data_IF_228550682443
#
_entry.id   IF_228550682443
#
_cell.length_a   1.000
_cell.length_b   1.000
_cell.length_c   1.000
_cell.angle_alpha   90.00
_cell.angle_beta   90.00
_cell.angle_gamma   90.00
#
_symmetry.space_group_name_H-M   'P 1'
#
loop_
_entity.id
_entity.type
_entity.pdbx_description
1 polymer ?
#
# COMPACT_ATOMS: atom_id res chain seq x y z
N UNK A 1 -0.71 -9.88 17.31
CA UNK A 1 -1.57 -9.21 17.33
C UNK A 1 -2.46 -9.22 16.17
N UNK A 2 -3.96 -8.90 16.35
CA UNK A 2 -5.14 -8.87 15.20
C UNK A 2 -5.20 -7.10 15.34
N UNK A 3 -4.50 -6.80 13.85
CA UNK A 3 -4.46 -5.32 13.01
C UNK A 3 -5.94 -4.79 13.45
N UNK A 4 -5.64 -3.12 13.77
CA UNK A 4 -6.96 -2.38 14.18
C UNK A 4 -7.74 -2.87 12.21
N UNK A 5 -9.27 -3.40 12.61
CA UNK A 5 -9.56 -3.47 11.36
C UNK A 5 -9.90 -2.29 10.33
N UNK A 6 -9.67 -0.74 10.99
CA UNK A 6 -9.85 0.22 10.26
C UNK A 6 -9.24 0.52 8.61
N UNK A 7 -7.80 0.04 8.65
CA UNK A 7 -7.03 -0.13 7.49
C UNK A 7 -7.32 -0.75 6.44
N UNK A 8 -7.89 -2.23 7.21
CA UNK A 8 -8.52 -2.97 5.94
C UNK A 8 -9.60 -2.42 5.44
N UNK A 9 -10.54 -1.61 6.15
CA UNK A 9 -11.58 -1.18 5.55
C UNK A 9 -11.89 -0.26 5.05
N UNK A 10 -10.72 0.76 5.32
CA UNK A 10 -10.29 2.08 4.37
C UNK A 10 -10.05 1.67 2.94
N UNK A 11 -8.89 -0.03 2.90
CA UNK A 11 -8.43 -0.18 1.91
C UNK A 11 -9.20 -0.77 0.47
N UNK A 12 -10.28 -1.76 1.49
CA UNK A 12 -11.98 -2.15 0.53
C UNK A 12 -12.27 -1.11 0.17
N UNK A 13 -12.82 -0.22 0.88
CA UNK A 13 -13.04 0.88 -0.01
C UNK A 13 -12.63 1.68 -0.87
N UNK A 14 -11.59 2.06 -0.62
CA UNK A 14 -10.29 2.90 -1.50
C UNK A 14 -9.75 1.95 -2.79
N UNK A 15 -10.33 1.06 -2.74
CA UNK A 15 -9.94 -0.26 -3.92
C UNK A 15 -11.30 -0.35 -4.60
N UNK A 16 -12.38 -0.34 -4.01
CA UNK A 16 -13.45 -0.60 -4.75
C UNK A 16 -14.33 0.72 -5.69
N UNK A 17 -13.57 1.83 -5.25
CA UNK A 17 -13.95 2.94 -5.84
C UNK A 17 -12.71 3.30 -7.13
N UNK A 18 -11.73 2.04 -7.48
CA UNK A 18 -10.98 2.11 -8.89
C UNK A 18 -11.46 2.25 -9.91
N UNK A 19 -11.09 2.97 -10.89
CA UNK A 19 -11.84 2.81 -12.29
C UNK A 19 -11.42 1.23 -12.70
N UNK A 20 -12.19 0.13 -13.36
CA UNK A 20 -11.93 -0.95 -13.84
C UNK A 20 -10.76 -0.95 -14.70
N UNK A 21 -10.80 0.07 -15.53
CA UNK A 21 -9.51 0.24 -16.30
C UNK A 21 -7.81 0.09 -15.46
N UNK A 22 -7.62 0.72 -14.05
CA UNK A 22 -6.87 0.93 -13.52
C UNK A 22 -6.14 0.21 -12.49
N UNK A 23 -7.28 -0.81 -12.18
CA UNK A 23 -7.35 -1.77 -11.26
C UNK A 23 -6.41 -3.16 -11.36
N UNK A 24 -6.16 -3.35 -12.64
CA UNK A 24 -4.96 -4.38 -13.18
C UNK A 24 -3.81 -4.00 -13.02
N UNK A 25 -3.42 -2.33 -12.90
CA UNK A 25 -2.27 -1.90 -12.68
C UNK A 25 -1.87 -1.86 -11.18
N UNK A 26 -3.13 -1.69 -10.14
CA UNK A 26 -2.75 -1.83 -8.92
C UNK A 26 -2.61 -3.29 -8.49
N UNK A 27 -3.49 -4.58 -8.62
CA UNK A 27 -3.15 -5.90 -8.21
C UNK A 27 -1.55 -6.22 -9.01
N UNK A 28 -0.77 -5.79 -10.10
CA UNK A 28 0.17 -5.94 -10.21
C UNK A 28 1.10 -5.55 -9.28
N UNK A 29 0.89 -4.43 -9.01
CA UNK A 29 1.67 -3.75 -7.20
C UNK A 29 1.38 -4.55 -6.18
N UNK A 30 0.26 -4.56 -5.87
CA UNK A 30 -0.10 -5.54 -4.76
C UNK A 30 1.15 -7.22 -4.20
N UNK A 31 0.69 -7.55 -6.22
CA UNK A 31 1.63 -9.01 -5.86
C UNK A 31 3.22 -8.58 -6.17
N UNK A 32 3.28 -7.53 -6.79
CA UNK A 32 4.90 -7.38 -6.35
C UNK A 32 5.11 -6.76 -4.82
N UNK A 33 4.34 -6.20 -3.71
CA UNK A 33 4.35 -5.79 -2.99
C UNK A 33 4.88 -6.84 -1.86
N UNK A 34 3.39 -7.63 -1.75
CA UNK A 34 3.24 -9.30 -1.72
C UNK A 34 4.87 -10.16 -1.54
N UNK A 35 5.79 -10.21 -3.08
CA UNK A 35 6.52 -10.95 -3.08
C UNK A 35 8.16 -10.09 -2.73
N UNK A 36 7.62 -9.14 -2.74
CA UNK A 36 8.99 -8.10 -2.75
C UNK A 36 8.96 -6.55 -1.71
N UNK A 37 8.23 -6.97 -0.52
CA UNK A 37 8.10 -6.05 0.28
C UNK A 37 9.54 -5.82 1.25
N UNK A 38 10.61 -6.34 1.28
CA UNK A 38 11.41 -6.74 1.79
C UNK A 38 12.77 -5.98 1.12
N UNK A 39 12.80 -5.65 0.25
CA UNK A 39 13.42 -4.63 -0.83
C UNK A 39 13.50 -3.03 -0.92
N UNK A 40 15.07 -2.83 -0.64
CA UNK A 40 14.55 -0.91 0.03
C UNK A 40 13.87 -0.34 -1.04
N UNK A 41 14.37 -0.58 -2.47
CA UNK A 41 12.86 -0.18 -3.94
C UNK A 41 11.52 0.16 -3.55
N UNK A 42 11.36 -0.78 -2.87
CA UNK A 42 9.65 -1.22 -2.50
C UNK A 42 9.19 -0.18 -1.16
N UNK A 43 10.54 -0.19 -0.47
CA UNK A 43 10.06 0.72 0.88
C UNK A 43 10.44 2.26 1.16
N UNK A 44 9.65 2.76 0.19
CA UNK A 44 9.82 3.96 0.32
C UNK A 44 9.52 4.62 2.07
N UNK A 45 9.95 5.01 2.68
CA UNK A 45 10.21 5.39 4.27
C UNK A 45 9.48 6.65 4.62
N UNK A 46 7.75 6.38 5.31
CA UNK A 46 6.73 7.93 5.62
C UNK A 46 7.21 7.68 6.94
N UNK A 47 7.20 8.85 8.01
CA UNK A 47 7.14 9.16 9.03
C UNK A 47 5.78 9.75 9.54
N UNK A 48 4.85 9.19 10.49
CA UNK A 48 3.72 9.86 10.49
C UNK A 48 3.96 10.00 12.27
N UNK A 49 4.32 11.28 13.07
CA UNK A 49 4.43 10.90 14.57
C UNK A 49 5.34 9.89 14.98
N UNK A 50 4.84 9.00 15.70
CA UNK A 50 5.74 7.98 16.09
C UNK A 50 5.30 7.03 15.05
N UNK A 51 5.06 7.03 14.11
CA UNK A 51 4.49 5.54 13.08
C UNK A 51 5.47 5.59 11.64
N UNK A 52 5.34 4.24 11.68
CA UNK A 52 6.76 3.91 10.24
C UNK A 52 5.54 3.47 9.11
N UNK A 53 5.64 4.26 8.05
CA UNK A 53 4.92 3.47 7.15
C UNK A 53 5.73 3.35 5.95
N UNK A 54 5.61 2.50 5.27
CA UNK A 54 5.85 2.30 4.11
C UNK A 54 4.86 2.46 2.27
N UNK A 55 5.57 2.80 1.13
CA UNK A 55 4.95 3.27 0.51
C UNK A 55 5.25 2.48 -0.65
N UNK A 56 4.45 2.14 -1.83
CA UNK A 56 5.26 1.77 -3.46
C UNK A 56 5.61 2.78 -3.96
N UNK A 57 6.65 2.96 -5.04
CA UNK A 57 6.71 3.95 -5.89
C UNK A 57 5.31 3.77 -6.37
N UNK A 58 5.18 4.98 -7.57
CA UNK A 58 4.05 5.62 -8.03
C UNK A 58 3.14 4.45 -8.83
N UNK A 59 2.47 4.14 -9.12
CA UNK A 59 1.64 3.10 -9.93
C UNK A 59 0.63 3.74 -11.15
N UNK A 60 1.33 3.55 -12.21
CA UNK A 60 0.83 4.77 -13.43
C UNK A 60 -0.13 3.81 -13.95
N UNK A 61 -1.39 4.19 -13.84
CA UNK A 61 -2.62 3.30 -14.54
C UNK A 61 -3.19 4.21 -15.91
N UNK A 62 -4.00 3.78 -16.35
CA UNK A 62 -4.77 4.29 -17.77
C UNK A 62 -5.62 5.60 -17.18
N UNK A 63 -6.48 5.88 -16.20
CA UNK A 63 -7.02 6.74 -15.69
C UNK A 63 -6.80 8.13 -14.64
N UNK A 64 -5.79 6.96 -13.80
CA UNK A 64 -5.41 7.89 -12.67
C UNK A 64 -3.41 7.09 -12.37
N UNK A 65 -2.97 7.86 -11.05
CA UNK A 65 -1.91 7.78 -10.50
C UNK A 65 -2.41 7.31 -9.24
N UNK A 66 -1.37 6.18 -8.23
CA UNK A 66 -1.78 5.84 -7.24
C UNK A 66 -0.46 5.36 -6.65
N UNK A 67 -0.94 5.22 -5.32
CA UNK A 67 0.07 4.62 -4.16
C UNK A 67 -0.29 3.51 -3.60
N UNK A 68 0.63 2.32 -3.27
CA UNK A 68 -0.19 1.58 -1.60
C UNK A 68 0.77 1.88 -0.69
N UNK A 69 -0.07 2.54 0.51
CA UNK A 69 0.94 2.04 1.55
C UNK A 69 0.68 1.43 2.93
N UNK A 70 1.69 0.33 3.25
CA UNK A 70 1.40 -0.12 4.24
C UNK A 70 2.37 0.25 5.40
N UNK A 71 2.33 -0.97 6.36
CA UNK A 71 3.01 -1.14 7.86
C UNK A 71 3.30 -2.52 7.75
N UNK A 72 4.83 -3.08 8.64
CA UNK A 72 4.69 -4.14 9.77
C UNK A 72 4.47 -4.28 10.95
N UNK A 73 3.82 -5.30 11.56
CA UNK A 73 4.00 -5.28 13.08
C UNK A 73 5.07 -4.77 13.85
N UNK A 74 6.44 -4.88 13.07
CA UNK A 74 7.74 -4.62 13.82
C UNK A 74 8.98 -3.85 12.63
N UNK A 75 8.81 -2.64 12.79
CA UNK A 75 9.14 -2.61 11.57
C UNK A 75 10.72 -2.70 11.58
N UNK A 76 11.46 -3.46 12.40
CA UNK A 76 13.02 -4.18 12.16
C UNK A 76 12.71 -5.66 12.58
N UNK A 77 11.18 -6.09 12.29
CA UNK A 77 10.84 -7.57 11.79
C UNK A 77 10.00 -7.11 10.46
N UNK A 78 10.47 -7.21 9.63
CA UNK A 78 9.03 -7.21 8.63
C UNK A 78 8.34 -8.58 8.00
N UNK A 79 8.06 -9.47 9.30
CA UNK A 79 7.45 -10.72 9.02
C UNK A 79 6.41 -10.82 8.61
N UNK A 80 5.83 -9.64 8.27
CA UNK A 80 4.26 -9.79 8.10
C UNK A 80 3.63 -8.11 7.80
N UNK A 81 3.05 -7.67 6.52
CA UNK A 81 2.81 -6.35 6.14
C UNK A 81 0.94 -6.41 7.40
N UNK A 82 0.95 -5.48 7.68
CA UNK A 82 -0.34 -5.50 8.62
C UNK A 82 -0.89 -4.63 7.96
N UNK A 83 -1.18 -2.92 7.89
CA UNK A 83 -1.95 -2.24 6.94
C UNK A 83 -1.16 -2.31 5.95
N UNK A 84 -2.49 -2.14 5.02
CA UNK A 84 -2.65 -1.07 3.58
C UNK A 84 -3.51 -0.34 3.02
N UNK A 85 -3.48 0.43 2.34
CA UNK A 85 -4.00 1.50 1.64
C UNK A 85 -3.78 1.73 0.66
N UNK A 86 -4.55 1.93 -1.15
CA UNK A 86 -4.43 2.75 -2.06
C UNK A 86 -5.00 4.10 -1.88
N UNK A 87 -4.40 5.00 -2.31
CA UNK A 87 -4.91 6.38 -2.45
C UNK A 87 -4.49 6.81 -3.88
N UNK A 88 -5.27 7.95 -4.10
CA UNK A 88 -5.14 8.21 -5.74
C UNK A 88 -4.05 9.72 -5.79
N UNK A 89 -3.00 9.64 -6.33
CA UNK A 89 -1.84 10.63 -6.02
C UNK A 89 -2.48 11.61 -6.87
N UNK A 90 -3.12 12.06 -7.26
CA UNK A 90 -3.51 13.49 -8.71
C UNK A 90 -4.69 13.68 -7.72
N UNK A 91 -4.64 14.92 -7.05
CA UNK A 91 -5.54 16.54 -6.75
C UNK A 91 -5.11 17.88 -7.95
#
# INVERSE_FOLDING_TARGET
MRLPLEFTATFADSYEALPNRDVEAVNRALDRLEERHDQPEMRQVIHVGSAVLFATPRIYAPEGRYRVTWCYDDPAKPDSVVCITVTSVEG
#
